data_IF_065758225091
#
_entry.id   IF_065758225091
#
_cell.length_a   1.000
_cell.length_b   1.000
_cell.length_c   1.000
_cell.angle_alpha   90.00
_cell.angle_beta   90.00
_cell.angle_gamma   90.00
#
_symmetry.space_group_name_H-M   'P 1'
#
loop_
_entity.id
_entity.type
_entity.pdbx_description
1 polymer ?
#
# COMPACT_ATOMS: atom_id res chain seq x y z
N UNK A 1 -5.84 -16.72 40.43
CA UNK A 1 -5.05 -16.18 39.11
C UNK A 1 -6.07 -15.69 38.21
N UNK A 2 -5.84 -14.20 37.40
CA UNK A 2 -6.68 -13.87 36.47
C UNK A 2 -6.09 -13.96 35.40
N UNK A 3 -6.53 -14.93 34.35
CA UNK A 3 -6.26 -14.82 33.05
C UNK A 3 -6.57 -13.23 32.62
N UNK A 4 -5.27 -12.63 32.43
CA UNK A 4 -5.29 -11.32 31.52
C UNK A 4 -5.75 -12.01 30.07
N UNK A 5 -6.81 -12.02 29.63
CA UNK A 5 -6.80 -11.84 28.16
C UNK A 5 -6.12 -10.69 27.32
N UNK A 6 -5.26 -10.96 26.97
CA UNK A 6 -4.70 -10.17 25.81
C UNK A 6 -5.53 -9.63 24.78
N UNK A 7 -6.71 -8.89 25.28
CA UNK A 7 -7.49 -8.80 23.74
C UNK A 7 -6.70 -7.80 22.70
N UNK A 8 -6.03 -8.72 21.69
CA UNK A 8 -5.46 -8.17 20.62
C UNK A 8 -6.27 -7.01 19.97
N UNK A 9 -5.85 -5.67 19.92
CA UNK A 9 -6.39 -4.76 19.60
C UNK A 9 -7.33 -5.44 18.07
N UNK A 10 -8.25 -4.54 17.46
CA UNK A 10 -8.97 -4.90 16.18
C UNK A 10 -8.47 -4.80 15.27
N UNK A 11 -7.75 -3.23 15.41
CA UNK A 11 -6.98 -2.11 14.77
C UNK A 11 -5.38 -3.11 14.90
N UNK A 12 -4.83 -3.63 13.78
CA UNK A 12 -3.81 -3.73 13.53
C UNK A 12 -2.47 -2.37 13.48
N UNK A 13 -2.95 -1.10 12.61
CA UNK A 13 -2.72 0.42 12.60
C UNK A 13 -3.46 1.00 13.01
N UNK A 14 -3.77 1.87 13.78
CA UNK A 14 -3.99 2.77 14.68
C UNK A 14 -2.99 4.14 14.09
N UNK A 15 -3.54 5.20 13.47
CA UNK A 15 -3.33 6.51 13.18
C UNK A 15 -4.14 7.80 13.43
N UNK A 16 -3.67 8.80 14.66
CA UNK A 16 -4.01 9.93 15.27
C UNK A 16 -3.58 11.39 15.36
N UNK A 17 -4.63 11.72 14.52
CA UNK A 17 -3.99 13.67 14.62
C UNK A 17 -2.60 13.45 13.67
N UNK A 18 -2.12 12.75 12.70
CA UNK A 18 -1.19 12.74 11.95
C UNK A 18 -0.83 14.05 10.84
N UNK A 19 0.22 15.14 11.46
CA UNK A 19 0.45 15.60 10.79
C UNK A 19 2.07 15.35 9.94
N UNK A 20 2.38 15.49 9.04
CA UNK A 20 3.04 15.67 7.82
C UNK A 20 3.87 16.42 6.70
N UNK A 21 4.87 17.15 6.89
CA UNK A 21 5.04 18.03 5.87
C UNK A 21 6.45 17.67 5.17
N UNK A 22 6.65 17.80 3.75
CA UNK A 22 7.43 17.57 2.90
C UNK A 22 8.54 19.03 2.61
N UNK A 23 9.56 19.40 3.05
CA UNK A 23 9.47 20.49 3.23
C UNK A 23 8.43 21.40 3.97
N UNK A 24 8.11 22.57 3.00
CA UNK A 24 7.10 23.39 3.54
C UNK A 24 5.71 22.80 2.75
N UNK A 25 5.86 22.05 2.12
CA UNK A 25 4.46 21.43 1.63
C UNK A 25 3.65 21.01 2.16
N UNK A 26 2.62 21.01 3.25
CA UNK A 26 1.80 20.29 4.18
C UNK A 26 1.09 19.00 3.13
N UNK A 27 1.56 18.02 3.91
CA UNK A 27 1.13 16.43 2.98
C UNK A 27 -0.48 16.04 3.79
N UNK A 28 -0.10 15.94 5.31
CA UNK A 28 -1.38 15.12 5.93
C UNK A 28 -1.67 16.64 7.23
N UNK A 29 -2.58 16.81 7.64
CA UNK A 29 -3.05 17.48 8.46
C UNK A 29 -4.07 16.93 9.69
N UNK A 30 -3.75 16.12 10.37
CA UNK A 30 -4.64 15.57 11.56
C UNK A 30 -5.31 14.41 10.78
N UNK A 31 -4.43 13.96 10.19
CA UNK A 31 -5.09 12.66 9.72
C UNK A 31 -5.31 11.20 10.56
N UNK A 32 -6.73 10.81 10.46
CA UNK A 32 -6.59 9.54 11.10
C UNK A 32 -7.19 8.23 10.55
N UNK A 33 -7.18 7.40 10.58
CA UNK A 33 -6.91 5.94 9.71
C UNK A 33 -6.89 4.83 10.97
N UNK A 34 -7.65 3.94 10.57
CA UNK A 34 -7.71 2.52 11.64
C UNK A 34 -7.76 1.22 10.69
N UNK A 35 -6.66 0.55 10.67
CA UNK A 35 -6.70 -0.63 9.55
C UNK A 35 -6.89 -1.72 10.78
N UNK A 36 -8.27 -2.43 10.20
CA UNK A 36 -8.75 -3.76 10.93
C UNK A 36 -7.60 -5.19 10.57
N UNK A 37 -7.66 -5.95 11.57
CA UNK A 37 -6.73 -7.09 11.38
C UNK A 37 -7.09 -8.47 10.35
N UNK A 38 -6.62 -8.68 10.13
CA UNK A 38 -6.78 -9.68 8.84
C UNK A 38 -7.67 -9.28 7.35
N UNK A 39 -7.85 -7.99 7.55
CA UNK A 39 -8.72 -7.30 6.40
C UNK A 39 -7.55 -6.85 5.07
N UNK A 40 -8.74 -6.38 4.15
CA UNK A 40 -7.73 -5.81 2.93
C UNK A 40 -8.65 -4.58 2.70
N UNK A 41 -7.39 -3.32 3.55
CA UNK A 41 -7.86 -2.18 3.42
C UNK A 41 -7.10 -1.39 2.27
N UNK A 42 -8.01 -0.55 1.16
CA UNK A 42 -7.55 -0.16 0.06
C UNK A 42 -7.43 1.77 1.23
N UNK A 43 -6.67 2.13 0.34
CA UNK A 43 -6.30 4.07 1.05
C UNK A 43 -6.47 4.76 -1.10
N UNK A 44 -7.08 4.90 -1.15
CA UNK A 44 -7.36 5.97 -2.27
C UNK A 44 -7.61 6.98 -2.42
N UNK A 45 -6.95 7.89 -3.95
CA UNK A 45 -7.11 9.62 -3.81
C UNK A 45 -6.34 9.83 -5.01
N UNK A 46 -6.27 10.79 -5.63
CA UNK A 46 -5.80 11.84 -6.34
C UNK A 46 -4.12 11.39 -5.90
N UNK A 47 -3.91 11.70 -7.55
CA UNK A 47 -1.97 11.11 -7.43
C UNK A 47 -1.15 12.56 -6.71
N UNK A 48 -0.48 12.24 -6.07
CA UNK A 48 -0.06 13.14 -4.86
C UNK A 48 -0.29 13.77 -3.83
N UNK A 49 -1.58 12.95 -3.59
CA UNK A 49 -2.10 13.01 -2.15
C UNK A 49 -1.26 12.74 -0.58
N UNK A 50 -0.38 11.65 -1.57
CA UNK A 50 1.04 11.20 -0.14
C UNK A 50 0.39 9.94 0.28
N UNK A 51 -0.30 8.72 -0.81
CA UNK A 51 -0.49 7.96 -0.08
C UNK A 51 0.84 7.14 0.00
N UNK A 52 1.68 6.91 -0.62
CA UNK A 52 3.09 6.43 -0.67
C UNK A 52 3.48 6.77 0.27
N UNK A 53 3.59 8.11 0.59
CA UNK A 53 3.93 8.58 2.16
C UNK A 53 3.57 8.44 3.18
N UNK A 54 1.83 7.98 3.47
CA UNK A 54 1.67 7.48 3.87
C UNK A 54 1.92 5.84 5.06
N UNK A 55 2.38 4.99 3.57
CA UNK A 55 3.03 3.67 3.90
C UNK A 55 4.03 3.76 4.15
N UNK A 56 5.02 4.51 4.29
CA UNK A 56 6.01 4.69 4.91
C UNK A 56 6.43 5.24 6.38
N UNK A 57 5.24 6.15 6.72
CA UNK A 57 4.97 6.32 7.72
C UNK A 57 4.99 5.34 8.55
N UNK A 58 3.69 4.29 7.77
CA UNK A 58 3.65 3.49 8.34
C UNK A 58 4.65 2.22 9.49
N UNK A 59 5.22 2.07 8.17
CA UNK A 59 6.08 1.16 7.86
C UNK A 59 7.38 1.90 8.89
N UNK A 60 7.48 3.43 9.49
CA UNK A 60 8.63 3.59 10.18
C UNK A 60 9.85 4.67 9.36
N UNK A 61 9.36 4.22 7.90
CA UNK A 61 10.76 4.59 7.18
C UNK A 61 11.08 6.26 7.20
N UNK A 62 9.47 6.93 7.56
CA UNK A 62 9.74 8.59 7.47
C UNK A 62 8.56 8.59 8.95
N UNK A 63 9.27 9.68 9.80
CA UNK A 63 8.39 10.09 10.67
C UNK A 63 7.63 11.42 10.53
N UNK A 64 6.39 11.05 11.31
CA UNK A 64 5.59 12.50 10.92
C UNK A 64 6.10 13.21 11.84
N UNK A 65 5.79 14.66 11.68
CA UNK A 65 6.10 16.06 12.67
C UNK A 65 5.42 16.27 13.76
N UNK A 66 3.47 15.73 14.01
CA UNK A 66 2.71 15.13 15.12
C UNK A 66 1.93 14.15 14.95
N UNK A 67 1.33 13.86 16.10
CA UNK A 67 0.37 12.63 16.05
C UNK A 67 0.92 11.47 16.50
N UNK A 68 0.01 10.26 16.41
CA UNK A 68 0.56 8.86 17.24
C UNK A 68 0.10 8.01 15.94
N UNK A 69 0.98 7.03 15.81
CA UNK A 69 1.18 5.76 15.02
C UNK A 69 1.43 4.53 16.22
N UNK A 70 0.53 3.54 15.76
CA UNK A 70 0.37 2.40 16.54
C UNK A 70 0.63 1.33 15.50
N UNK A 71 1.87 0.24 15.34
CA UNK A 71 1.57 -0.86 14.71
C UNK A 71 1.86 -2.17 15.52
N UNK A 72 0.76 -3.07 15.53
CA UNK A 72 0.81 -4.08 16.00
C UNK A 72 0.76 -3.74 17.54
N UNK A 73 0.64 -3.05 18.33
CA UNK A 73 0.17 -2.64 19.54
C UNK A 73 1.48 -1.60 19.70
N UNK A 74 2.30 -1.37 18.69
CA UNK A 74 4.14 -0.43 19.56
C UNK A 74 4.07 0.60 18.52
N UNK A 75 4.19 1.72 19.22
CA UNK A 75 3.96 3.38 18.79
C UNK A 75 5.71 3.57 18.42
N UNK A 76 4.91 3.66 16.72
CA UNK A 76 6.56 3.83 16.09
C UNK A 76 7.61 4.79 16.04
N UNK A 77 6.91 5.74 16.73
CA UNK A 77 7.85 7.21 16.88
C UNK A 77 8.73 6.81 18.27
N UNK A 78 8.36 6.04 19.14
CA UNK A 78 8.90 5.89 19.85
C UNK A 78 10.60 4.50 19.98
N UNK A 79 9.94 3.48 19.04
CA UNK A 79 10.73 2.32 18.71
C UNK A 79 12.36 2.76 18.32
N UNK A 80 13.13 2.43 19.37
CA UNK A 80 14.45 2.15 19.04
C UNK A 80 14.72 1.64 17.59
N UNK A 81 16.41 2.25 16.48
CA UNK A 81 16.38 1.34 15.40
C UNK A 81 16.13 -0.38 15.10
N UNK A 82 16.44 -0.63 16.42
CA UNK A 82 16.52 -2.47 16.38
C UNK A 82 15.22 -3.11 16.83
N UNK A 83 14.26 -2.00 17.77
CA UNK A 83 13.32 -2.71 17.74
C UNK A 83 12.11 -2.57 16.25
N UNK A 84 12.81 -1.06 15.90
CA UNK A 84 11.71 -1.06 14.25
C UNK A 84 12.39 -1.97 13.35
N UNK A 85 13.39 -2.53 13.38
CA UNK A 85 13.79 -3.31 12.52
C UNK A 85 13.10 -4.75 12.92
N UNK A 86 13.43 -5.18 14.21
CA UNK A 86 12.27 -6.13 14.35
C UNK A 86 10.65 -6.13 13.93
N UNK A 87 10.29 -5.08 14.17
CA UNK A 87 8.87 -5.29 13.54
C UNK A 87 8.63 -5.19 12.54
N UNK A 88 9.93 -4.41 11.64
CA UNK A 88 9.58 -4.78 10.07
C UNK A 88 10.11 -6.47 9.31
N UNK A 89 10.77 -7.26 9.69
CA UNK A 89 10.40 -8.88 9.77
C UNK A 89 9.33 -9.02 9.32
N UNK A 90 8.27 -8.36 10.56
CA UNK A 90 6.98 -8.86 10.42
C UNK A 90 6.01 -7.89 9.19
N UNK A 91 6.21 -7.48 8.57
CA UNK A 91 5.83 -6.13 7.34
C UNK A 91 6.95 -7.22 6.36
N UNK A 92 5.62 -7.33 4.96
CA UNK A 92 6.03 -7.21 3.62
C UNK A 92 5.91 -6.31 2.90
N UNK A 93 6.48 -5.67 1.72
CA UNK A 93 6.08 -4.34 1.06
C UNK A 93 6.53 -5.25 -0.49
N UNK A 94 5.32 -4.80 -1.12
CA UNK A 94 5.17 -4.55 -2.45
C UNK A 94 5.13 -2.76 -3.28
N UNK A 95 6.98 -2.83 -3.56
CA UNK A 95 6.83 -1.48 -4.31
C UNK A 95 6.17 -1.48 -5.67
N UNK A 96 5.76 -0.30 -6.48
CA UNK A 96 4.94 0.14 -7.54
C UNK A 96 6.29 -0.36 -8.48
N UNK A 97 7.46 -0.91 -8.63
CA UNK A 97 8.13 -1.37 -9.95
C UNK A 97 8.76 -2.64 -9.90
N UNK A 98 8.39 -3.72 -8.62
CA UNK A 98 8.72 -4.25 -7.97
C UNK A 98 9.92 -4.63 -7.21
N UNK A 99 10.64 -3.31 -7.45
CA UNK A 99 11.98 -3.25 -7.10
C UNK A 99 12.68 -4.95 -6.84
N UNK A 100 12.80 -5.64 -8.20
CA UNK A 100 13.81 -6.79 -8.00
C UNK A 100 15.02 -6.55 -7.97
N UNK A 101 16.09 -7.04 -7.43
CA UNK A 101 17.67 -7.34 -7.57
C UNK A 101 17.52 -7.40 -8.60
N UNK A 102 18.46 -7.15 -10.16
CA UNK A 102 18.49 -7.24 -10.89
C UNK A 102 19.80 -8.21 -11.70
N UNK A 103 20.45 -8.33 -10.46
CA UNK A 103 21.96 -9.24 -10.99
C UNK A 103 21.18 -10.43 -9.93
N UNK A 104 20.33 -10.97 -9.54
CA UNK A 104 19.78 -11.79 -9.11
C UNK A 104 18.35 -12.79 -9.29
N UNK A 105 18.67 -13.85 -9.65
CA UNK A 105 17.26 -14.87 -10.31
C UNK A 105 16.45 -14.32 -9.90
N UNK A 106 15.23 -15.23 -9.63
CA UNK A 106 13.93 -15.12 -9.29
C UNK A 106 14.01 -15.82 -8.20
N UNK A 107 14.80 -16.97 -8.09
CA UNK A 107 14.83 -17.63 -6.75
C UNK A 107 15.56 -17.23 -5.54
N UNK A 108 16.49 -16.72 -5.56
CA UNK A 108 17.67 -15.45 -5.53
C UNK A 108 16.77 -14.36 -4.56
N UNK A 109 16.04 -13.83 -5.47
CA UNK A 109 15.15 -12.41 -4.62
C UNK A 109 14.44 -12.91 -4.21
N UNK A 110 13.83 -14.29 -3.77
CA UNK A 110 12.79 -14.46 -2.78
C UNK A 110 13.59 -15.15 -1.67
N UNK A 111 14.76 -15.97 -1.75
CA UNK A 111 15.62 -16.11 -1.22
C UNK A 111 16.30 -14.84 -0.04
N UNK A 112 16.02 -13.87 -0.21
CA UNK A 112 17.35 -13.19 -0.12
C UNK A 112 16.63 -12.35 1.64
N UNK A 113 15.39 -12.35 1.65
CA UNK A 113 14.59 -12.17 2.90
C UNK A 113 15.28 -13.19 4.15
N UNK A 114 15.25 -14.05 3.37
CA UNK A 114 15.34 -15.35 4.53
C UNK A 114 16.54 -15.79 4.82
N UNK A 115 17.45 -15.46 3.67
CA UNK A 115 18.68 -15.57 4.24
C UNK A 115 19.32 -14.20 5.15
N UNK A 116 18.89 -13.10 5.07
CA UNK A 116 19.60 -11.90 5.62
C UNK A 116 18.63 -12.29 7.36
N UNK A 117 17.45 -12.51 7.38
CA UNK A 117 16.59 -12.28 8.82
C UNK A 117 16.69 -13.58 9.40
N UNK A 118 17.00 -14.64 9.19
CA UNK A 118 16.69 -16.26 9.88
C UNK A 118 18.09 -16.97 9.57
N UNK A 119 18.28 -17.90 10.50
CA UNK A 119 19.61 -18.84 11.14
C UNK A 119 18.66 -20.17 9.73
N UNK A 120 18.02 -20.67 9.32
CA UNK A 120 17.76 -21.72 8.56
C UNK A 120 18.51 -22.03 7.57
N UNK A 121 18.86 -23.60 7.28
CA UNK A 121 20.13 -24.61 6.58
C UNK A 121 19.21 -24.02 5.10
N UNK A 122 20.13 -24.03 4.20
CA UNK A 122 20.16 -23.55 2.81
C UNK A 122 18.76 -24.86 1.87
N UNK A 123 19.01 -25.67 2.06
CA UNK A 123 17.71 -26.85 1.63
C UNK A 123 16.04 -26.49 2.30
N UNK A 124 16.58 -25.84 3.55
CA UNK A 124 14.84 -25.36 3.79
C UNK A 124 14.79 -24.02 3.61
N UNK A 125 15.75 -23.14 3.06
CA UNK A 125 14.95 -22.05 2.32
C UNK A 125 14.71 -22.36 1.07
N UNK A 126 15.54 -23.55 0.20
CA UNK A 126 15.48 -23.90 -0.99
C UNK A 126 13.83 -24.22 -0.96
N UNK A 127 13.01 -25.19 -0.03
CA UNK A 127 11.92 -25.76 0.02
C UNK A 127 10.95 -24.21 0.56
N UNK A 128 11.12 -23.20 1.04
CA UNK A 128 10.21 -21.96 1.81
C UNK A 128 10.24 -21.20 -0.16
N UNK A 129 10.92 -21.32 -0.96
CA UNK A 129 11.15 -20.25 -1.73
C UNK A 129 10.14 -21.35 -2.91
N UNK A 130 10.32 -22.37 -3.13
CA UNK A 130 9.88 -22.95 -3.91
C UNK A 130 8.12 -23.20 -3.74
N UNK A 131 8.04 -23.19 -2.61
CA UNK A 131 6.47 -22.86 -2.28
C UNK A 131 5.60 -21.47 -2.42
N UNK A 132 6.65 -20.40 -2.22
CA UNK A 132 6.16 -19.01 -2.12
C UNK A 132 6.12 -19.36 -3.76
N UNK A 133 7.01 -19.37 -4.72
CA UNK A 133 6.93 -18.89 -6.16
C UNK A 133 5.64 -20.02 -6.47
N UNK A 134 5.24 -21.00 -6.01
CA UNK A 134 4.26 -21.88 -6.28
C UNK A 134 2.70 -20.78 -5.93
N UNK A 135 3.13 -20.50 -4.95
CA UNK A 135 1.93 -18.62 -4.34
C UNK A 135 1.06 -18.34 -5.76
N UNK A 136 2.23 -17.96 -5.79
CA UNK A 136 2.28 -16.96 -6.72
C UNK A 136 2.15 -17.26 -8.50
N UNK A 137 2.11 -18.75 -8.84
CA UNK A 137 2.00 -19.05 -9.48
C UNK A 137 3.53 -19.14 -10.76
N UNK A 138 4.66 -18.90 -10.50
CA UNK A 138 5.95 -19.25 -11.50
C UNK A 138 7.16 -19.86 -10.24
N UNK A 139 6.78 -21.32 -9.73
CA UNK A 139 7.76 -21.92 -9.27
C UNK A 139 8.38 -22.25 -10.89
N UNK A 140 8.05 -22.92 -11.68
CA UNK A 140 8.72 -23.29 -12.71
C UNK A 140 9.75 -21.84 -13.63
N UNK A 141 9.54 -20.90 -13.02
CA UNK A 141 10.15 -19.64 -13.46
C UNK A 141 11.90 -19.46 -12.49
N UNK A 142 12.02 -20.02 -11.86
CA UNK A 142 13.07 -20.30 -10.11
C UNK A 142 14.13 -19.76 -10.79
N UNK A 143 14.91 -20.04 -11.94
CA UNK A 143 16.00 -19.76 -12.34
C UNK A 143 16.04 -18.41 -13.68
N UNK A 144 15.45 -18.07 -13.91
CA UNK A 144 15.11 -17.08 -14.45
C UNK A 144 15.82 -15.44 -14.17
N UNK A 145 16.20 -14.82 -15.02
CA UNK A 145 16.43 -13.55 -14.58
C UNK A 145 15.15 -12.67 -14.32
N UNK A 146 15.67 -11.21 -13.61
CA UNK A 146 14.64 -10.15 -13.86
C UNK A 146 14.00 -9.71 -15.35
N UNK A 147 15.45 -10.00 -15.90
CA UNK A 147 15.13 -8.90 -17.51
C UNK A 147 14.69 -10.13 -18.45
N UNK A 148 14.23 -11.32 -17.87
CA UNK A 148 13.63 -12.60 -18.82
C UNK A 148 11.91 -12.69 -18.67
N UNK A 149 11.66 -12.13 -17.48
CA UNK A 149 10.22 -11.64 -16.96
C UNK A 149 9.69 -10.33 -17.55
N UNK A 150 7.86 -11.08 -18.02
CA UNK A 150 7.67 -10.08 -18.34
C UNK A 150 6.72 -8.83 -17.06
N UNK A 151 6.24 -7.47 -16.99
CA UNK A 151 5.92 -6.99 -15.90
C UNK A 151 5.31 -7.39 -15.08
N UNK A 152 4.15 -8.35 -15.43
CA UNK A 152 3.01 -9.39 -14.27
C UNK A 152 3.85 -10.10 -13.98
N UNK A 153 5.07 -10.67 -13.87
CA UNK A 153 5.82 -12.02 -14.06
C UNK A 153 6.16 -11.42 -12.86
N UNK A 154 7.41 -10.26 -12.68
CA UNK A 154 8.27 -9.16 -12.56
C UNK A 154 7.25 -8.80 -10.90
N UNK A 155 6.44 -8.93 -10.88
CA UNK A 155 5.49 -8.66 -10.02
C UNK A 155 4.99 -9.01 -9.07
N UNK A 156 4.62 -10.66 -9.92
CA UNK A 156 4.70 -11.64 -8.65
C UNK A 156 5.07 -12.41 -7.64
N UNK A 157 7.07 -12.37 -8.26
CA UNK A 157 8.10 -12.47 -7.88
C UNK A 157 8.26 -11.51 -6.83
N UNK A 158 8.37 -10.27 -7.01
CA UNK A 158 8.62 -9.26 -5.80
C UNK A 158 7.00 -9.92 -4.77
N UNK A 159 6.02 -10.31 -5.40
CA UNK A 159 5.22 -10.62 -3.81
C UNK A 159 5.49 -11.89 -3.27
N UNK A 160 6.04 -12.82 -4.04
CA UNK A 160 6.75 -13.74 -3.18
C UNK A 160 7.62 -13.57 -2.34
N UNK A 161 8.62 -12.23 -2.39
CA UNK A 161 9.57 -12.12 -1.78
C UNK A 161 8.97 -11.37 -0.57
N UNK A 162 7.99 -10.83 -0.88
CA UNK A 162 6.95 -9.51 0.45
C UNK A 162 6.58 -10.86 1.18
N UNK A 163 6.00 -12.35 0.60
CA UNK A 163 5.56 -12.73 1.35
C UNK A 163 6.45 -13.90 1.82
N UNK A 164 8.16 -13.54 1.75
CA UNK A 164 8.96 -15.10 2.15
C UNK A 164 9.10 -15.44 3.65
N UNK A 165 9.12 -13.99 4.70
CA UNK A 165 9.23 -14.54 5.85
C UNK A 165 8.00 -14.63 6.82
N UNK A 166 6.48 -14.95 5.79
CA UNK A 166 5.17 -15.28 6.63
C UNK A 166 5.23 -14.09 7.17
N UNK A 167 5.19 -12.38 7.13
CA UNK A 167 4.85 -11.28 7.04
C UNK A 167 3.22 -11.27 8.07
N UNK A 168 2.87 -10.55 9.41
CA UNK A 168 1.31 -10.26 9.54
C UNK A 168 0.78 -9.31 8.94
N UNK A 169 1.60 -8.22 8.15
CA UNK A 169 0.84 -7.42 7.21
C UNK A 169 1.75 -6.95 5.85
N UNK A 170 1.28 -6.41 5.12
CA UNK A 170 1.34 -6.72 3.63
C UNK A 170 1.34 -5.32 3.54
N UNK A 171 2.37 -4.04 2.91
CA UNK A 171 1.74 -2.91 1.94
C UNK A 171 1.75 -3.44 0.37
N UNK A 172 1.09 -3.27 -0.03
CA UNK A 172 1.11 -2.42 -1.55
C UNK A 172 0.86 -1.05 -2.33
N UNK A 173 1.90 -0.83 -2.65
CA UNK A 173 2.37 0.51 -3.25
C UNK A 173 2.29 0.43 -4.96
N UNK A 174 1.07 0.76 -4.97
CA UNK A 174 0.29 0.99 -6.58
C UNK A 174 0.39 -0.43 -7.19
N UNK A 175 -0.08 -1.56 -6.90
CA UNK A 175 0.52 -2.99 -7.36
C UNK A 175 0.15 -3.33 -8.36
N UNK A 176 -0.54 -2.89 -9.25
CA UNK A 176 -1.49 -3.40 -10.68
C UNK A 176 -0.88 -2.04 -12.02
N UNK A 177 -0.54 -0.78 -11.45
CA UNK A 177 0.05 0.37 -11.94
C UNK A 177 0.24 -0.06 -13.33
N UNK A 178 0.29 0.26 -14.75
CA UNK A 178 1.26 -0.18 -15.88
C UNK A 178 1.31 -1.83 -16.41
N UNK A 179 0.54 -2.35 -15.78
CA UNK A 179 -0.08 -3.95 -15.64
C UNK A 179 -1.11 -4.03 -17.04
N UNK A 180 -0.79 -4.99 -17.56
CA UNK A 180 -1.64 -5.44 -18.75
C UNK A 180 -3.05 -5.63 -18.05
N UNK A 181 -4.38 -5.59 -18.83
CA UNK A 181 -5.67 -5.97 -18.07
C UNK A 181 -5.72 -7.31 -17.59
N UNK A 182 -5.21 -8.60 -17.89
CA UNK A 182 -4.67 -9.49 -17.32
C UNK A 182 -4.28 -10.06 -16.47
N UNK A 183 -2.98 -9.31 -16.27
CA UNK A 183 -1.79 -9.16 -15.20
C UNK A 183 -2.36 -8.76 -13.79
N UNK A 184 -3.13 -7.44 -14.29
CA UNK A 184 -3.61 -6.90 -12.83
C UNK A 184 -4.90 -7.79 -11.93
N UNK A 185 -5.91 -8.20 -13.28
CA UNK A 185 -6.21 -9.26 -12.75
C UNK A 185 -6.07 -10.17 -11.95
N UNK A 186 -5.12 -10.92 -12.19
CA UNK A 186 -4.18 -11.80 -11.32
C UNK A 186 -3.55 -11.58 -10.39
N UNK A 187 -3.04 -9.99 -9.98
CA UNK A 187 -2.41 -9.45 -9.05
C UNK A 187 -3.52 -9.35 -7.80
N UNK A 188 -4.70 -8.63 -8.19
CA UNK A 188 -5.77 -8.07 -7.36
C UNK A 188 -5.77 -9.94 -6.57
N UNK A 189 -6.41 -10.66 -7.65
CA UNK A 189 -7.18 -11.52 -6.99
C UNK A 189 -5.64 -12.47 -6.40
N UNK A 190 -4.79 -12.93 -6.45
CA UNK A 190 -3.57 -13.18 -5.29
C UNK A 190 -3.20 -12.34 -4.08
N UNK A 191 -3.90 -10.62 -4.02
CA UNK A 191 -3.89 -10.02 -3.02
C UNK A 191 -5.19 -10.52 -1.82
N UNK A 192 -6.02 -10.96 -2.93
CA UNK A 192 -7.22 -11.29 -2.16
C UNK A 192 -7.22 -12.94 -1.42
N UNK A 193 -6.66 -13.75 -2.23
CA UNK A 193 -6.37 -15.07 -1.96
C UNK A 193 -5.11 -15.17 -1.02
N UNK A 194 -4.14 -14.32 -1.40
CA UNK A 194 -3.16 -14.29 -0.18
C UNK A 194 -3.36 -14.09 1.59
N UNK A 195 -4.42 -12.43 1.45
CA UNK A 195 -4.88 -12.70 2.21
C UNK A 195 -5.76 -13.24 3.79
N UNK A 196 -6.56 -14.13 2.75
CA UNK A 196 -7.63 -15.25 2.71
C UNK A 196 -7.31 -16.15 3.66
N UNK A 197 -5.91 -16.83 2.77
CA UNK A 197 -5.16 -18.26 3.13
C UNK A 197 -4.31 -17.56 3.91
N UNK A 198 -3.39 -16.95 4.40
CA UNK A 198 -2.48 -17.05 5.31
C UNK A 198 -2.94 -15.89 6.55
N UNK A 199 -3.96 -15.37 6.87
CA UNK A 199 -4.95 -14.68 7.58
C UNK A 199 -4.47 -13.11 7.88
N UNK A 200 -3.40 -13.25 7.19
CA UNK A 200 -2.29 -11.72 6.78
C UNK A 200 -3.11 -10.32 6.78
N UNK A 201 -3.06 -9.00 7.41
CA UNK A 201 -3.55 -7.79 7.00
C UNK A 201 -3.00 -7.37 5.58
N UNK A 202 -3.59 -6.82 4.73
CA UNK A 202 -3.32 -6.32 3.39
C UNK A 202 -3.77 -4.46 3.46
N UNK A 203 -2.92 -3.69 2.78
CA UNK A 203 -2.78 -2.37 2.89
C UNK A 203 -2.68 -2.21 1.86
N UNK A 204 -3.50 -1.58 0.36
CA UNK A 204 -3.48 -1.24 -0.76
C UNK A 204 -3.49 0.20 -1.10
N UNK A 205 -2.71 1.06 -1.63
CA UNK A 205 -2.04 2.11 -1.46
C UNK A 205 -2.34 1.99 -3.24
N UNK A 206 -3.75 3.06 -4.13
CA UNK A 206 -4.25 2.90 -5.59
C UNK A 206 -4.52 4.34 -5.85
N UNK A 207 -4.37 4.55 -7.15
CA UNK A 207 -5.34 5.51 -7.85
C UNK A 207 -6.66 4.53 -8.46
N UNK A 208 -6.38 3.35 -9.16
CA UNK A 208 -7.31 2.18 -9.43
C UNK A 208 -8.27 2.13 -8.83
N UNK A 209 -9.42 2.75 -9.01
CA UNK A 209 -10.62 2.57 -8.17
C UNK A 209 -11.20 0.95 -8.58
N UNK A 210 -11.79 0.67 -9.72
CA UNK A 210 -12.43 -0.22 -9.82
C UNK A 210 -11.56 -1.60 -9.86
N UNK A 211 -10.56 -1.74 -9.59
CA UNK A 211 -9.74 -3.43 -9.61
C UNK A 211 -9.47 -3.50 -7.93
N UNK A 212 -9.38 -2.44 -7.01
CA UNK A 212 -8.82 -2.39 -5.62
C UNK A 212 -10.01 -2.27 -4.98
N UNK A 213 -11.43 -1.86 -5.66
CA UNK A 213 -12.09 -1.97 -4.76
C UNK A 213 -12.89 -3.19 -4.99
N UNK A 214 -12.61 -4.00 -6.04
CA UNK A 214 -13.42 -5.73 -6.12
C UNK A 214 -12.69 -6.92 -5.00
N UNK A 215 -11.43 -6.32 -4.25
CA UNK A 215 -11.03 -6.96 -3.11
C UNK A 215 -10.85 -6.49 -1.77
N UNK A 216 -10.90 -5.17 -1.42
CA UNK A 216 -11.07 -4.24 -0.43
C UNK A 216 -11.84 -4.66 0.13
N UNK A 217 -11.68 -5.10 1.57
CA UNK A 217 -13.23 -4.90 2.77
C UNK A 217 -12.92 -3.71 3.07
N UNK A 218 -12.32 -2.75 3.25
CA UNK A 218 -12.42 -1.51 3.47
C UNK A 218 -12.28 -0.01 2.95
N UNK A 219 -12.55 1.01 2.70
CA UNK A 219 -11.70 1.92 1.96
C UNK A 219 -11.21 3.03 2.49
N UNK A 220 -10.47 4.14 2.22
CA UNK A 220 -10.27 5.18 3.02
C UNK A 220 -10.03 5.73 1.31
N UNK A 221 -10.78 7.15 1.30
CA UNK A 221 -10.19 7.97 0.24
C UNK A 221 -9.48 9.35 1.14
N UNK A 222 -8.72 9.77 0.57
CA UNK A 222 -7.69 11.02 1.02
C UNK A 222 -7.79 12.01 -0.20
N UNK A 223 -8.25 13.33 0.12
CA UNK A 223 -7.80 14.01 -0.62
C UNK A 223 -7.06 15.43 0.39
N UNK A 224 -6.20 16.12 0.12
CA UNK A 224 -5.57 17.85 0.52
C UNK A 224 -5.53 17.38 2.44
N UNK A 225 -4.50 16.26 2.42
CA UNK A 225 -4.40 15.65 3.52
C UNK A 225 -5.31 15.45 4.47
N UNK A 226 -6.90 15.07 3.89
CA UNK A 226 -7.43 14.41 5.59
C UNK A 226 -8.06 13.33 4.17
N UNK A 227 -8.58 12.47 5.55
CA UNK A 227 -9.47 11.75 5.06
C UNK A 227 -11.12 12.12 4.46
N UNK A 228 -11.31 12.51 3.46
CA UNK A 228 -12.85 12.64 2.68
C UNK A 228 -13.98 11.93 3.08
N UNK A 229 -13.50 10.20 2.74
CA UNK A 229 -14.46 9.54 3.10
C UNK A 229 -13.82 8.25 3.51
N UNK A 230 -14.71 7.42 4.21
CA UNK A 230 -14.36 5.77 4.73
C UNK A 230 -15.60 5.45 4.69
N UNK A 231 -15.50 3.65 4.52
CA UNK A 231 -16.30 3.16 4.56
C UNK A 231 -15.85 1.22 3.42
N UNK A 232 -17.08 0.69 3.07
CA UNK A 232 -17.14 -0.48 2.11
C UNK A 232 -16.98 0.55 0.78
N UNK A 233 -16.19 -0.23 -0.61
CA UNK A 233 -16.12 -0.04 -1.24
C UNK A 233 -17.69 0.44 -1.94
N UNK A 234 -18.71 -0.77 -1.84
CA UNK A 234 -20.24 -0.22 -2.15
C UNK A 234 -20.65 0.86 -1.64
N UNK A 235 -20.69 1.21 -0.20
CA UNK A 235 -20.72 2.66 0.62
C UNK A 235 -20.17 3.91 -0.42
N UNK A 236 -19.17 3.38 -0.92
CA UNK A 236 -18.42 5.13 -1.07
C UNK A 236 -18.88 5.06 -2.19
N UNK A 237 -19.74 3.91 -3.36
CA UNK A 237 -20.10 4.67 -4.63
C UNK A 237 -21.34 4.96 -4.37
N UNK A 238 -22.23 4.66 -3.12
CA UNK A 238 -23.41 5.22 -2.79
C UNK A 238 -23.11 6.40 -1.99
N UNK A 239 -22.06 7.00 -1.76
CA UNK A 239 -21.86 7.98 -1.15
C UNK A 239 -21.92 9.17 -2.00
N UNK A 240 -22.80 10.35 -1.19
CA UNK A 240 -24.18 11.92 -1.87
C UNK A 240 -22.71 12.58 -1.96
N UNK A 241 -21.34 12.73 -1.71
CA UNK A 241 -20.33 13.83 -1.85
C UNK A 241 -19.96 13.87 -3.20
N UNK A 242 -20.20 14.78 -4.17
CA UNK A 242 -19.97 15.34 -4.85
C UNK A 242 -18.52 15.01 -5.69
N UNK A 243 -17.47 14.73 -4.37
CA UNK A 243 -15.83 15.03 -4.35
C UNK A 243 -15.92 13.29 -4.85
N UNK A 244 -16.70 12.26 -3.58
CA UNK A 244 -16.51 11.11 -3.51
C UNK A 244 -16.76 10.65 -4.98
N UNK A 245 -18.01 10.85 -5.41
CA UNK A 245 -18.77 10.06 -6.66
C UNK A 245 -17.60 11.22 -8.05
N UNK A 246 -17.19 11.91 -8.24
CA UNK A 246 -16.38 11.94 -9.15
C UNK A 246 -15.25 11.17 -9.13
N UNK A 247 -14.55 10.59 -7.81
CA UNK A 247 -13.75 10.12 -7.52
C UNK A 247 -13.61 8.76 -7.91
N UNK A 248 -14.78 8.51 -7.69
CA UNK A 248 -15.27 6.87 -7.89
C UNK A 248 -15.79 6.36 -9.07
N UNK A 249 -16.09 7.31 -9.75
CA UNK A 249 -16.86 7.13 -11.13
C UNK A 249 -15.60 7.47 -12.12
N UNK A 250 -14.54 8.28 -11.88
CA UNK A 250 -13.47 8.70 -12.47
C UNK A 250 -14.26 9.99 -13.97
N UNK A 251 -14.82 10.95 -13.24
CA UNK A 251 -15.87 11.89 -13.91
C UNK A 251 -14.86 12.97 -14.42
N UNK A 252 -14.43 13.75 -15.29
CA UNK A 252 -13.86 14.88 -15.85
C UNK A 252 -14.44 15.94 -14.98
N UNK A 253 -15.83 15.90 -14.96
CA UNK A 253 -16.63 17.26 -14.32
C UNK A 253 -16.75 17.22 -12.63
N UNK A 254 -16.66 18.14 -11.74
CA UNK A 254 -16.78 17.59 -10.66
C UNK A 254 -15.67 19.02 -9.44
N UNK A 255 -16.17 18.95 -8.62
CA UNK A 255 -15.31 19.51 -7.22
C UNK A 255 -13.51 19.18 -7.37
N UNK A 256 -13.33 18.34 -7.98
CA UNK A 256 -11.50 18.48 -8.70
C UNK A 256 -11.57 19.37 -10.22
N UNK A 257 -11.48 20.96 -10.33
CA UNK A 257 -11.43 21.27 -11.21
C UNK A 257 -10.06 20.65 -12.54
N UNK A 258 -10.83 20.50 -13.80
CA UNK A 258 -9.95 20.85 -14.80
C UNK A 258 -8.75 21.11 -14.63
N UNK A 259 -9.20 22.68 -14.77
CA UNK A 259 -8.03 23.70 -14.75
C UNK A 259 -7.20 24.19 -13.91
N UNK A 260 -6.01 24.42 -13.82
CA UNK A 260 -5.21 24.78 -13.07
C UNK A 260 -5.62 26.24 -12.97
N UNK A 261 -5.65 26.66 -11.70
CA UNK A 261 -5.91 27.83 -10.78
C UNK A 261 -5.01 28.87 -11.57
N UNK A 262 -5.98 29.83 -12.75
CA UNK A 262 -5.29 31.04 -13.65
C UNK A 262 -6.55 32.18 -13.59
N UNK A 263 -5.09 33.23 -13.63
CA UNK A 263 -6.17 34.76 -14.13
C UNK A 263 -7.27 34.26 -15.18
N UNK A 264 -8.54 34.93 -15.27
CA UNK A 264 -9.22 34.97 -16.82
C UNK A 264 -8.22 34.97 -18.13
N UNK A 265 -8.79 34.29 -19.40
CA UNK A 265 -7.90 34.13 -20.05
C UNK A 265 -8.06 35.03 -21.20
N UNK A 266 -9.25 35.39 -20.90
CA UNK A 266 -9.68 36.90 -21.84
C UNK A 266 -8.86 38.45 -21.64
N UNK A 267 -8.89 38.00 -19.87
CA UNK A 267 -7.99 39.74 -19.19
C UNK A 267 -6.52 39.26 -19.37
N UNK A 268 -5.79 38.31 -19.69
CA UNK A 268 -4.62 37.83 -19.70
C UNK A 268 -4.29 38.15 -21.48
N UNK A 269 -4.78 37.79 -21.76
CA UNK A 269 -4.35 38.04 -23.60
C UNK A 269 -4.99 39.21 -24.01
N UNK A 270 -5.72 39.96 -23.65
CA UNK A 270 -6.27 41.15 -24.01
C UNK A 270 -6.00 42.30 -23.05
N UNK A 271 -5.51 42.17 -22.29
CA UNK A 271 -5.46 43.37 -21.03
C UNK A 271 -6.58 43.62 -20.40
N UNK A 272 -6.83 43.59 -19.40
CA UNK A 272 -7.99 44.34 -18.55
C UNK A 272 -7.93 46.40 -18.94
N UNK A 273 -8.66 46.05 -20.23
CA UNK A 273 -9.41 47.41 -20.47
C UNK A 273 -9.55 48.68 -19.01
N UNK A 274 -8.81 48.99 -19.61
CA UNK A 274 -8.85 50.59 -18.11
C UNK A 274 -9.92 51.52 -18.39
N UNK A 275 -11.17 51.07 -17.61
CA UNK A 275 -12.08 51.79 -17.45
C UNK A 275 -11.88 52.23 -16.23
#
# INVERSE_FOLDING_TARGET
MAHITDSASENVIEISGLKYRRGEKLIFDRLNIDILRGKVTAIMGPSGTGKTTLLRIMTGQVLPDRGRVMVDGRNIMRLTSAELFELRKEMGFLFQNGALFTDNSVYENVAFPLREHTTLPQSLIRQIVLMKLQAVGLRGAWNLMPAELSGGMARRVALARAIALDPKIIFYDEPVTGLDPISMGVIVRLIRQLNDSLGLTSIIVSHDVEEVSSVADQSYLISEGKVVAYGTPKELEQNKSAWVHQFMKGLADGPVPFHYPAPDLAAQLFGAEQN
#
